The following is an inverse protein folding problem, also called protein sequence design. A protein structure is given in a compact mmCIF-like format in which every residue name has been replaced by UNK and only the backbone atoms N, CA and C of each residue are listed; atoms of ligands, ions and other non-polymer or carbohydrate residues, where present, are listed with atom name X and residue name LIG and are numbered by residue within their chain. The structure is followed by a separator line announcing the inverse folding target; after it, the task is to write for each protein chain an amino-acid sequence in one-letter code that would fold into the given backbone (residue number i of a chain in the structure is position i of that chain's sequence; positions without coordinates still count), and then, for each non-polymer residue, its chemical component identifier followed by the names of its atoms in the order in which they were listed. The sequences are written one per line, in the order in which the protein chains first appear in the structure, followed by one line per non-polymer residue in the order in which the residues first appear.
data_IF_180200591296
#
_entry.id   IF_180200591296
#
_cell.length_a   1.000
_cell.length_b   1.000
_cell.length_c   1.000
_cell.angle_alpha   90.00
_cell.angle_beta   90.00
_cell.angle_gamma   90.00
#
_symmetry.space_group_name_H-M   'P 1'
#
loop_
_entity.id
_entity.type
_entity.pdbx_description
1 polymer ?
#
# COMPACT_ATOMS: atom_id res chain seq x y z
N UNK A 1 -2.87 11.99 5.99
CA UNK A 1 -2.18 11.01 5.05
C UNK A 1 -0.75 12.23 5.44
N UNK A 2 0.06 10.89 5.38
CA UNK A 2 1.38 10.82 5.36
C UNK A 2 2.08 10.90 3.38
N UNK A 3 2.92 11.86 2.68
CA UNK A 3 3.58 11.81 2.00
C UNK A 3 5.20 10.92 2.13
N UNK A 4 4.87 9.61 2.16
CA UNK A 4 6.58 9.45 2.23
C UNK A 4 6.97 8.94 1.33
N UNK A 5 6.48 8.63 -0.12
CA UNK A 5 7.19 8.77 -1.21
C UNK A 5 8.11 9.85 -1.90
N UNK A 6 9.06 10.16 -0.84
CA UNK A 6 9.35 11.45 -1.67
C UNK A 6 10.95 11.33 -2.66
N UNK A 7 10.92 10.16 -2.71
CA UNK A 7 11.56 10.05 -4.13
C UNK A 7 11.02 10.59 -5.67
N UNK A 8 9.88 11.16 -5.52
CA UNK A 8 9.61 11.55 -6.40
C UNK A 8 8.40 12.28 -6.08
N UNK A 9 8.63 13.53 -6.60
CA UNK A 9 7.66 15.06 -6.64
C UNK A 9 6.43 14.64 -6.57
N UNK A 10 6.31 14.03 -7.89
CA UNK A 10 4.48 13.47 -7.98
C UNK A 10 3.58 12.88 -7.84
N UNK A 11 4.74 12.13 -7.23
CA UNK A 11 4.24 11.14 -5.93
C UNK A 11 3.31 12.23 -4.53
N UNK A 12 3.83 13.21 -4.38
CA UNK A 12 3.81 13.73 -3.09
C UNK A 12 2.52 15.03 -3.57
N UNK A 13 2.37 15.49 -4.98
CA UNK A 13 1.68 16.06 -5.64
C UNK A 13 0.30 15.00 -5.78
N UNK A 14 0.37 14.05 -6.72
CA UNK A 14 -0.78 13.16 -6.55
C UNK A 14 -1.31 12.93 -5.03
N UNK A 15 -0.61 12.96 -3.60
CA UNK A 15 -1.10 12.43 -2.90
C UNK A 15 -2.16 13.44 -1.86
N UNK A 16 -1.62 14.94 -2.60
CA UNK A 16 -2.09 15.98 -2.03
C UNK A 16 -3.43 16.18 -2.53
N UNK A 17 -3.98 16.07 -4.05
CA UNK A 17 -5.08 15.93 -4.87
C UNK A 17 -6.15 15.17 -4.45
N UNK A 18 -5.28 14.02 -4.01
CA UNK A 18 -6.21 12.85 -3.11
C UNK A 18 -7.05 13.53 -1.74
N UNK A 19 -5.74 14.00 -0.87
CA UNK A 19 -6.06 14.45 0.25
C UNK A 19 -6.92 15.96 0.15
N UNK A 20 -6.91 16.95 -0.65
CA UNK A 20 -8.25 17.96 -0.68
C UNK A 20 -9.38 17.41 -1.19
N UNK A 21 -9.49 16.07 -2.32
CA UNK A 21 -10.17 15.12 -2.87
C UNK A 21 -11.23 15.00 -1.71
N UNK A 22 -11.02 14.44 -0.67
CA UNK A 22 -11.75 13.99 0.90
C UNK A 22 -11.42 14.82 1.70
N UNK A 23 -10.74 15.54 1.28
CA UNK A 23 -10.98 16.66 3.00
C UNK A 23 -10.17 16.42 3.85
N UNK A 24 -9.30 15.93 3.98
CA UNK A 24 -8.33 15.04 4.92
C UNK A 24 -6.79 15.55 4.77
N UNK A 25 -6.55 15.97 5.68
CA UNK A 25 -5.17 16.57 6.23
C UNK A 25 -3.67 15.52 5.60
N UNK A 26 -2.45 16.21 5.00
CA UNK A 26 -1.69 15.76 4.46
C UNK A 26 -0.52 16.40 4.96
N UNK A 27 0.61 15.52 5.71
CA UNK A 27 1.70 16.03 6.03
C UNK A 27 2.77 14.95 5.22
N UNK A 28 3.78 16.16 4.58
CA UNK A 28 4.97 16.09 3.61
C UNK A 28 5.91 17.01 4.29
N UNK A 29 6.96 16.85 3.41
CA UNK A 29 8.32 17.69 3.37
C UNK A 29 8.73 17.75 1.48
N UNK A 30 10.05 17.94 1.15
CA UNK A 30 9.89 18.16 -0.07
C UNK A 30 10.30 16.70 -0.88
N UNK A 31 10.82 17.58 -2.12
CA UNK A 31 11.23 15.92 -2.31
C UNK A 31 12.88 15.38 -1.99
N UNK A 32 13.21 14.06 -1.94
CA UNK A 32 14.51 14.04 -1.35
C UNK A 32 14.69 14.00 0.03
N UNK A 33 13.15 14.29 0.86
CA UNK A 33 13.45 14.04 2.33
C UNK A 33 13.56 12.72 3.19
N UNK A 34 13.97 12.60 4.03
CA UNK A 34 14.10 11.38 4.82
C UNK A 34 12.34 11.13 4.56
N UNK A 35 11.96 9.67 4.33
CA UNK A 35 10.14 9.05 4.79
C UNK A 35 10.16 9.07 5.62
N UNK A 36 10.89 8.75 6.42
CA UNK A 36 10.96 8.44 8.19
C UNK A 36 10.95 9.46 8.66
N UNK A 37 11.25 10.72 8.50
CA UNK A 37 10.85 12.09 9.24
C UNK A 37 9.58 12.32 8.69
N UNK A 38 9.08 12.51 7.58
CA UNK A 38 7.39 12.73 7.35
C UNK A 38 6.89 11.48 8.01
N UNK A 39 7.34 10.35 8.42
CA UNK A 39 6.27 9.62 9.18
C UNK A 39 6.10 9.92 10.56
N UNK A 40 7.77 10.11 11.36
CA UNK A 40 7.74 10.93 12.44
C UNK A 40 6.51 11.68 12.89
N UNK A 41 6.81 13.23 12.05
CA UNK A 41 5.82 14.38 12.05
C UNK A 41 4.46 13.94 11.44
N UNK A 42 4.03 13.22 11.37
CA UNK A 42 2.45 12.41 10.83
C UNK A 42 2.22 11.37 11.72
N UNK A 43 2.82 10.83 12.52
CA UNK A 43 2.41 10.21 13.91
C UNK A 43 2.38 11.17 14.94
N UNK A 44 3.40 12.21 15.20
CA UNK A 44 3.44 13.50 16.06
C UNK A 44 1.62 14.56 16.04
N UNK A 45 1.58 14.45 14.32
CA UNK A 45 0.78 15.25 14.17
C UNK A 45 -1.02 14.45 14.65
N UNK A 46 -0.98 13.34 14.28
CA UNK A 46 -1.96 12.46 14.15
C UNK A 46 -2.67 12.04 15.63
N UNK A 47 -1.34 11.85 16.75
CA UNK A 47 -1.61 11.56 17.87
C UNK A 47 -2.03 13.30 18.82
N UNK A 48 -1.78 14.33 18.20
CA UNK A 48 -2.04 15.63 18.65
C UNK A 48 -3.33 15.81 18.13
N UNK A 49 -3.70 15.13 17.26
CA UNK A 49 -5.47 15.71 16.29
C UNK A 49 -6.19 14.73 16.64
N UNK A 50 -5.99 13.56 17.92
CA UNK A 50 -7.06 12.49 17.92
C UNK A 50 -6.92 11.59 16.60
N UNK A 51 -6.38 11.51 15.55
CA UNK A 51 -7.01 11.19 14.25
C UNK A 51 -7.16 9.40 14.61
N UNK A 52 -8.04 8.55 13.52
CA UNK A 52 -8.48 7.35 13.89
C UNK A 52 -7.28 6.66 13.26
N UNK A 53 -7.35 7.14 12.49
CA UNK A 53 -6.43 6.90 10.55
C UNK A 53 -5.26 7.44 10.48
N UNK A 54 -4.04 6.84 10.50
CA UNK A 54 -3.38 7.04 9.72
C UNK A 54 -2.41 6.56 8.44
N UNK A 55 -2.45 6.93 7.22
CA UNK A 55 -2.34 6.45 5.91
C UNK A 55 -1.04 6.92 5.74
N UNK A 56 0.18 5.99 5.12
CA UNK A 56 1.22 6.15 4.69
C UNK A 56 1.72 5.68 3.77
N UNK A 57 2.11 6.56 2.78
CA UNK A 57 2.07 6.23 1.31
C UNK A 57 3.72 6.59 1.15
N UNK A 58 4.69 5.12 0.49
CA UNK A 58 6.20 4.85 0.47
C UNK A 58 6.48 4.63 -0.49
N UNK A 59 7.52 4.63 -1.04
CA UNK A 59 8.22 4.79 -2.42
C UNK A 59 8.05 3.13 -2.66
N UNK A 60 7.89 2.81 -3.61
CA UNK A 60 8.32 0.94 -4.19
C UNK A 60 8.82 0.53 -5.57
N UNK A 61 9.75 1.69 -5.98
CA UNK A 61 10.51 0.83 -6.87
C UNK A 61 11.50 -0.42 -6.79
N UNK A 62 11.43 -1.29 -7.12
CA UNK A 62 12.30 -2.17 -6.81
C UNK A 62 13.75 -2.03 -7.55
N UNK A 63 14.06 -1.19 -8.20
CA UNK A 63 15.09 -1.03 -9.13
C UNK A 63 16.54 -0.56 -8.15
N UNK A 64 16.29 -0.27 -6.70
CA UNK A 64 17.41 -0.31 -6.06
C UNK A 64 16.88 -0.87 -4.52
N UNK A 65 17.24 -2.48 -4.72
CA UNK A 65 16.25 -3.07 -3.52
C UNK A 65 16.44 -2.72 -2.25
N UNK A 66 18.14 -2.38 -2.23
CA UNK A 66 18.94 -2.71 -0.64
C UNK A 66 18.20 -1.19 -0.06
N UNK A 67 18.29 -0.32 -0.62
CA UNK A 67 17.85 1.01 0.04
C UNK A 67 16.85 1.09 0.32
N UNK A 68 15.47 0.61 -0.94
CA UNK A 68 14.35 0.90 -0.43
C UNK A 68 13.95 0.00 0.85
N UNK A 69 14.48 -1.69 0.52
CA UNK A 69 14.36 -2.20 2.23
C UNK A 69 14.75 -1.56 3.18
N UNK A 70 15.58 -0.42 3.30
CA UNK A 70 16.88 -0.50 4.75
C UNK A 70 15.63 1.00 4.63
N UNK A 71 15.24 1.84 4.22
CA UNK A 71 14.08 2.88 4.10
C UNK A 71 12.58 2.60 4.68
N UNK A 72 11.86 0.95 4.01
CA UNK A 72 10.65 0.90 4.87
C UNK A 72 11.25 0.26 6.49
N UNK A 73 12.14 -0.34 6.37
CA UNK A 73 12.66 -1.24 7.99
C UNK A 73 12.76 0.39 8.73
N UNK A 74 13.49 1.27 8.78
CA UNK A 74 13.48 2.40 9.11
C UNK A 74 11.90 3.34 9.88
N UNK A 75 11.31 3.36 8.23
CA UNK A 75 9.72 3.65 8.74
C UNK A 75 8.84 2.71 9.73
N UNK A 76 8.85 1.33 9.97
CA UNK A 76 8.46 0.86 10.39
C UNK A 76 8.83 0.77 11.94
N UNK A 77 10.53 1.02 12.22
CA UNK A 77 11.05 1.42 13.46
C UNK A 77 10.67 2.96 14.47
N UNK A 78 9.98 3.49 12.80
CA UNK A 78 9.49 5.07 13.85
C UNK A 78 8.18 4.82 13.87
N UNK A 79 7.30 4.32 12.96
CA UNK A 79 6.26 3.69 13.42
C UNK A 79 5.79 3.21 15.05
N UNK A 80 6.82 1.74 15.22
CA UNK A 80 6.51 1.19 16.28
C UNK A 80 7.12 1.83 17.23
N UNK A 81 7.81 3.21 17.58
CA UNK A 81 8.22 4.22 18.25
C UNK A 81 7.23 5.00 19.16
N UNK A 82 6.22 5.43 17.81
CA UNK A 82 6.14 7.04 17.87
C UNK A 82 4.21 6.44 17.95
N UNK A 83 3.71 5.03 17.59
CA UNK A 83 2.45 4.50 17.95
C UNK A 83 2.21 3.62 18.47
N UNK A 84 2.88 3.04 19.55
CA UNK A 84 3.04 1.60 19.73
C UNK A 84 1.47 1.80 20.93
N UNK A 85 1.16 -0.14 20.15
CA UNK A 85 0.08 -0.83 20.09
C UNK A 85 -1.19 -0.39 19.40
N UNK A 86 -0.87 0.68 18.31
CA UNK A 86 -1.54 0.47 17.57
C UNK A 86 -2.33 -0.42 16.27
N UNK A 87 -3.24 -0.35 16.02
CA UNK A 87 -3.73 -1.82 14.78
C UNK A 87 -2.71 -1.71 13.61
N UNK A 88 -1.90 -1.92 13.21
CA UNK A 88 -0.64 -1.03 12.09
C UNK A 88 -1.19 -2.12 10.51
N UNK A 89 -1.19 -2.12 9.84
CA UNK A 89 -1.48 -2.77 8.81
C UNK A 89 -0.37 -2.43 7.34
N UNK A 90 0.39 -3.22 7.19
CA UNK A 90 1.21 -2.99 5.94
C UNK A 90 0.65 -3.62 4.34
N UNK A 91 0.27 -2.93 3.54
CA UNK A 91 -0.94 -3.34 2.48
C UNK A 91 0.62 -3.18 1.38
N UNK A 92 0.63 -4.46 0.53
CA UNK A 92 1.15 -4.52 -0.67
C UNK A 92 0.24 -4.30 -1.38
N UNK A 93 0.36 -3.23 -2.70
CA UNK A 93 -0.69 -3.09 -3.77
C UNK A 93 -0.02 -3.62 -4.77
N UNK A 94 -0.19 -4.66 -5.77
CA UNK A 94 0.11 -5.06 -6.86
C UNK A 94 -1.10 -5.09 -8.24
N UNK A 95 -0.25 -5.32 -9.02
CA UNK A 95 -1.35 -4.91 -10.64
C UNK A 95 -1.23 -6.12 -10.83
N UNK A 96 -2.74 -6.37 -11.01
CA UNK A 96 -3.00 -7.82 -11.36
C UNK A 96 -2.91 -8.31 -13.04
N UNK A 97 -2.86 -7.63 -13.50
CA UNK A 97 -2.15 -7.43 -15.44
C UNK A 97 -1.27 -7.98 -15.09
N UNK A 98 -0.07 -7.53 -14.31
CA UNK A 98 1.30 -8.43 -14.48
C UNK A 98 1.62 -9.82 -14.37
N UNK A 99 0.06 -9.87 -13.75
CA UNK A 99 0.61 -12.16 -13.39
C UNK A 99 2.12 -12.44 -12.56
N UNK A 100 2.14 -13.43 -12.78
CA UNK A 100 3.82 -13.70 -12.09
C UNK A 100 4.93 -12.86 -11.77
N UNK A 101 4.76 -12.10 -12.26
CA UNK A 101 5.51 -10.95 -12.11
C UNK A 101 5.11 -9.96 -10.54
N UNK A 102 3.85 -10.44 -10.53
CA UNK A 102 3.22 -9.85 -9.29
C UNK A 102 3.49 -10.38 -7.93
N UNK A 103 3.49 -11.90 -8.47
CA UNK A 103 3.91 -13.21 -7.16
C UNK A 103 5.25 -12.62 -7.25
N UNK A 104 6.43 -12.74 -7.94
CA UNK A 104 8.02 -12.15 -7.56
C UNK A 104 7.79 -11.32 -7.13
N UNK A 105 7.00 -9.90 -7.13
CA UNK A 105 7.12 -8.63 -6.18
C UNK A 105 7.34 -8.98 -4.73
N UNK A 106 6.38 -9.61 -4.79
CA UNK A 106 5.33 -9.72 -3.70
C UNK A 106 6.08 -10.82 -2.86
N UNK A 107 6.70 -11.81 -2.75
CA UNK A 107 7.42 -12.53 -2.43
C UNK A 107 9.17 -11.42 -2.01
N UNK A 108 9.50 -10.78 -2.92
CA UNK A 108 10.65 -9.89 -2.61
C UNK A 108 10.50 -8.81 -1.29
N UNK A 109 9.15 -8.44 -1.31
CA UNK A 109 8.43 -7.50 0.04
C UNK A 109 8.23 -8.16 1.37
N UNK A 110 8.18 -9.34 0.82
CA UNK A 110 7.60 -9.73 1.88
C UNK A 110 8.50 -10.49 3.08
N UNK A 111 9.56 -10.18 2.73
CA UNK A 111 10.69 -10.55 3.50
C UNK A 111 11.32 -9.06 4.25
N UNK A 112 11.03 -7.57 3.83
CA UNK A 112 11.51 -6.88 4.34
C UNK A 112 10.30 -5.86 4.89
N UNK A 113 9.12 -6.01 5.04
CA UNK A 113 7.84 -5.28 4.98
C UNK A 113 6.89 -5.27 5.59
N UNK A 114 6.93 -6.79 6.56
CA UNK A 114 5.84 -7.47 7.51
C UNK A 114 5.13 -6.98 6.72
N UNK A 115 4.53 -7.75 5.34
CA UNK A 115 3.23 -7.49 4.99
C UNK A 115 2.24 -8.25 5.55
N UNK A 116 0.51 -7.59 5.93
CA UNK A 116 -0.58 -8.21 6.70
C UNK A 116 -1.51 -8.50 5.42
N UNK A 117 -1.43 -7.50 4.54
CA UNK A 117 -2.54 -7.66 3.67
C UNK A 117 -1.71 -7.26 2.08
N UNK A 118 -2.64 -7.39 1.10
CA UNK A 118 -2.01 -7.22 -0.11
C UNK A 118 -3.63 -6.54 -1.03
N UNK A 119 -3.36 -5.57 -1.79
CA UNK A 119 -4.57 -4.94 -2.79
C UNK A 119 -4.44 -5.37 -4.07
N UNK A 120 -5.33 -5.52 -4.95
CA UNK A 120 -4.67 -6.16 -6.21
C UNK A 120 -5.72 -5.55 -7.07
N UNK A 121 -4.94 -4.56 -7.91
CA UNK A 121 -5.61 -3.58 -8.65
C UNK A 121 -5.81 -3.84 -10.71
N UNK A 122 -6.55 -3.07 -11.17
CA UNK A 122 -6.76 -3.57 -12.06
C UNK A 122 -7.10 -4.67 -12.79
N UNK A 123 -8.32 -5.60 -11.81
CA UNK A 123 -8.60 -6.46 -12.05
C UNK A 123 -9.76 -6.85 -13.19
N UNK A 124 -10.73 -5.76 -13.82
CA UNK A 124 -11.61 -5.27 -14.73
C UNK A 124 -10.56 -5.27 -16.19
N UNK A 125 -9.14 -5.29 -16.03
CA UNK A 125 -8.24 -5.09 -17.04
C UNK A 125 -7.60 -6.33 -17.67
N UNK A 126 -8.41 -7.49 -16.69
CA UNK A 126 -7.91 -8.87 -16.98
C UNK A 126 -8.83 -10.29 -16.78
N UNK A 127 -8.25 -11.18 -18.00
CA UNK A 127 -9.28 -11.96 -17.61
C UNK A 127 -8.23 -13.40 -16.95
N UNK A 128 -6.61 -12.77 -16.67
CA UNK A 128 -6.38 -13.28 -15.75
C UNK A 128 -6.40 -13.30 -13.65
N UNK A 129 -7.73 -12.86 -13.45
CA UNK A 129 -7.90 -13.44 -12.26
C UNK A 129 -7.58 -14.61 -11.34
N UNK A 130 -6.78 -15.46 -12.38
CA UNK A 130 -6.59 -16.44 -11.39
C UNK A 130 -4.89 -16.51 -10.81
N UNK A 131 -4.69 -15.25 -10.77
CA UNK A 131 -3.49 -14.70 -9.64
C UNK A 131 -3.35 -14.75 -8.19
N UNK A 132 -4.96 -14.00 -8.01
CA UNK A 132 -5.12 -14.09 -6.88
C UNK A 132 -4.91 -15.81 -6.03
N UNK A 133 -5.06 -16.99 -6.85
CA UNK A 133 -4.90 -18.27 -6.29
C UNK A 133 -3.46 -18.83 -6.06
N UNK A 134 -2.44 -17.93 -7.42
CA UNK A 134 -1.19 -18.14 -7.28
C UNK A 134 -0.60 -17.35 -6.13
N UNK A 135 -1.05 -16.12 -5.67
CA UNK A 135 -0.42 -15.16 -4.35
C UNK A 135 -0.93 -16.23 -3.35
N UNK A 136 -1.82 -16.57 -3.11
CA UNK A 136 -2.44 -17.00 -1.61
C UNK A 136 -1.42 -18.57 -1.44
N UNK A 137 -1.56 -19.21 -2.72
CA UNK A 137 -0.86 -20.27 -2.73
C UNK A 137 0.70 -20.13 -1.99
N UNK A 138 1.61 -18.90 -2.69
CA UNK A 138 2.95 -18.87 -2.22
C UNK A 138 3.67 -17.82 -1.45
N UNK A 139 2.38 -17.08 -1.02
CA UNK A 139 2.63 -15.79 0.02
C UNK A 139 2.34 -16.65 1.07
N UNK A 140 0.45 -16.94 1.31
CA UNK A 140 0.00 -17.21 2.17
C UNK A 140 -0.47 -16.00 2.66
N UNK A 141 -0.40 -14.69 2.24
CA UNK A 141 -0.90 -13.24 2.45
C UNK A 141 -2.39 -13.16 2.08
N UNK A 142 -2.88 -12.66 2.90
CA UNK A 142 -4.90 -12.02 2.69
C UNK A 142 -4.73 -10.88 1.60
N UNK A 143 -5.87 -11.22 0.64
CA UNK A 143 -5.89 -10.37 -0.03
C UNK A 143 -7.13 -9.42 0.69
N UNK A 144 -6.93 -7.99 0.50
CA UNK A 144 -8.38 -7.19 1.47
C UNK A 144 -9.21 -6.25 0.41
N UNK A 145 -8.47 -6.25 -0.24
CA UNK A 145 -9.19 -5.23 -1.41
C UNK A 145 -8.78 -5.67 -2.63
N UNK A 146 -9.54 -5.24 -3.47
CA UNK A 146 -9.47 -5.44 -5.07
C UNK A 146 -9.75 -4.14 -5.74
N UNK A 147 -9.50 -3.61 -6.94
CA UNK A 147 -9.48 -2.94 -7.99
C UNK A 147 -10.25 -3.31 -9.20
N UNK A 148 -11.44 -2.50 -9.10
CA UNK A 148 -12.14 -3.46 -10.86
C UNK A 148 -12.52 -2.05 -11.35
N UNK A 149 -11.70 -1.23 -11.37
CA UNK A 149 -11.71 -0.15 -12.42
C UNK A 149 -10.62 1.03 -11.77
N UNK A 150 -10.83 2.83 -12.40
CA UNK A 150 -9.94 3.68 -12.55
C UNK A 150 -10.82 4.84 -11.26
N UNK A 151 -11.92 4.73 -10.91
CA UNK A 151 -12.44 5.49 -10.33
C UNK A 151 -12.38 5.28 -8.48
N UNK A 152 -12.93 6.02 -7.73
CA UNK A 152 -12.26 5.63 -5.82
C UNK A 152 -13.75 4.62 -5.85
N UNK A 153 -14.79 4.80 -6.08
CA UNK A 153 -15.81 3.60 -6.26
C UNK A 153 -15.49 2.46 -6.41
N UNK A 154 -14.53 2.01 -7.35
CA UNK A 154 -14.12 0.88 -7.93
C UNK A 154 -13.37 -0.14 -7.11
N UNK A 155 -13.12 0.61 -6.10
CA UNK A 155 -11.99 -0.26 -5.17
C UNK A 155 -13.02 -1.37 -4.14
N UNK A 156 -12.93 -2.66 -4.04
CA UNK A 156 -14.04 -3.26 -3.15
C UNK A 156 -12.89 -3.82 -2.01
N UNK A 157 -13.89 -4.55 -0.88
CA UNK A 157 -13.10 -5.30 -0.14
C UNK A 157 -13.16 -6.91 -0.51
N UNK A 158 -12.33 -7.37 -0.46
CA UNK A 158 -12.15 -9.23 -1.25
C UNK A 158 -13.17 -10.01 -0.64
N UNK A 159 -14.06 -10.54 -1.39
CA UNK A 159 -14.79 -11.80 -0.87
C UNK A 159 -14.51 -12.70 -1.58
N UNK A 160 -13.91 -13.83 -1.28
CA UNK A 160 -13.60 -15.07 -1.88
C UNK A 160 -14.41 -15.73 -2.78
N UNK A 161 -15.42 -15.91 -1.88
CA UNK A 161 -16.91 -16.60 -2.70
C UNK A 161 -17.60 -15.78 -4.22
N UNK A 162 -17.51 -14.32 -3.37
CA UNK A 162 -18.08 -13.69 -4.78
C UNK A 162 -16.92 -13.65 -6.04
N UNK A 163 -15.58 -13.49 -5.56
CA UNK A 163 -14.61 -13.74 -6.63
C UNK A 163 -14.67 -15.03 -7.30
N UNK A 164 -15.07 -16.52 -6.62
CA UNK A 164 -14.98 -17.27 -7.59
C UNK A 164 -16.37 -17.68 -8.37
N UNK A 165 -17.42 -17.08 -7.95
CA UNK A 165 -18.77 -16.90 -8.19
C UNK A 165 -18.81 -15.80 -9.79
N UNK A 166 -18.18 -15.01 -9.60
CA UNK A 166 -17.71 -14.57 -10.56
C UNK A 166 -16.68 -14.35 -11.87
N UNK A 167 -16.34 -14.94 -11.26
CA UNK A 167 -15.07 -16.26 -12.43
C UNK A 167 -15.34 -17.39 -13.16
N UNK A 168 -16.71 -18.57 -12.81
CA UNK A 168 -17.06 -19.02 -13.50
C UNK A 168 -18.58 -18.64 -13.64
N UNK A 169 -19.20 -17.86 -13.62
CA UNK A 169 -20.28 -17.09 -14.03
C UNK A 169 -19.96 -16.50 -15.51
N UNK A 170 -18.78 -16.36 -16.28
CA UNK A 170 -17.93 -15.88 -17.37
C UNK A 170 -18.05 -16.89 -18.64
#
# INVERSE_FOLDING_TARGET
LAAADTFRAAAIDQLQIWADRVGVELIKHTEGSDPAAVVFDAASAAKKRQADVLIIDTAGRLHNKKNLMDELAKINRVVDRELPGCSRETLLVLDATTGQNAVSQAKEFKHAADITGLILTKLDGTAKGGIVFSIKKELDIPVKFIGVGEKYDDMQTFDAKQFVDALFEA
#
